data_IF_130578133082
#
_entry.id   IF_130578133082
#
_cell.length_a   1.000
_cell.length_b   1.000
_cell.length_c   1.000
_cell.angle_alpha   90.00
_cell.angle_beta   90.00
_cell.angle_gamma   90.00
#
_symmetry.space_group_name_H-M   'P 1'
#
loop_
_entity.id
_entity.type
_entity.pdbx_description
1 polymer ?
#
# COMPACT_ATOMS: atom_id res chain seq x y z
N UNK A 1 -13.68 -1.88 -16.19
CA UNK A 1 -11.78 -1.97 -16.48
C UNK A 1 -11.23 -0.48 -15.16
N UNK A 2 -9.84 -1.55 -15.21
CA UNK A 2 -9.49 -0.56 -13.99
C UNK A 2 -8.00 -0.46 -14.21
N UNK A 3 -7.55 1.01 -13.72
CA UNK A 3 -5.80 0.66 -13.82
C UNK A 3 -5.09 0.98 -12.80
N UNK A 4 -3.67 0.43 -13.06
CA UNK A 4 -2.86 0.79 -11.74
C UNK A 4 -2.09 2.08 -12.27
N UNK A 5 -1.53 3.13 -11.66
CA UNK A 5 -0.40 3.79 -11.73
C UNK A 5 0.33 4.65 -10.49
N UNK A 6 1.79 4.95 -11.07
CA UNK A 6 1.62 5.56 -9.62
C UNK A 6 1.34 6.93 -9.53
N UNK A 7 1.10 6.92 -7.66
CA UNK A 7 0.70 8.69 -8.13
C UNK A 7 2.31 9.76 -7.62
N UNK A 8 2.67 10.38 -8.84
CA UNK A 8 3.82 11.71 -8.88
C UNK A 8 3.53 12.44 -8.68
N UNK A 9 2.28 13.09 -9.30
CA UNK A 9 1.93 14.21 -9.65
C UNK A 9 0.99 15.02 -8.18
N UNK A 10 1.41 16.25 -7.74
CA UNK A 10 0.12 16.82 -6.99
C UNK A 10 -1.02 16.32 -6.74
N UNK A 11 -1.42 16.54 -7.81
CA UNK A 11 -3.48 16.03 -8.62
C UNK A 11 -3.45 14.63 -8.50
N UNK A 12 -2.23 13.59 -9.04
CA UNK A 12 -2.47 12.84 -8.76
C UNK A 12 -2.94 12.26 -7.42
N UNK A 13 -1.52 12.20 -6.18
CA UNK A 13 -1.51 12.35 -4.84
C UNK A 13 -3.02 12.77 -4.13
N UNK A 14 -3.78 13.81 -4.83
CA UNK A 14 -4.97 14.54 -3.95
C UNK A 14 -5.60 13.82 -4.72
N UNK A 15 -5.81 13.02 -5.70
CA UNK A 15 -6.86 12.26 -5.80
C UNK A 15 -7.21 10.69 -5.24
N UNK A 16 -6.13 10.58 -4.28
CA UNK A 16 -6.28 9.55 -3.67
C UNK A 16 -6.76 9.38 -2.21
N UNK A 17 -6.65 11.16 -2.14
CA UNK A 17 -7.07 11.69 -0.74
C UNK A 17 -8.35 10.66 0.09
N UNK A 18 -9.67 10.22 -0.64
CA UNK A 18 -10.75 9.66 0.04
C UNK A 18 -10.47 8.19 0.60
N UNK A 19 -9.61 7.57 -0.23
CA UNK A 19 -9.11 6.47 0.09
C UNK A 19 -7.78 6.51 0.88
N UNK A 20 -6.94 7.22 0.82
CA UNK A 20 -6.33 7.31 1.89
C UNK A 20 -6.74 7.74 3.26
N UNK A 21 -7.74 8.65 3.25
CA UNK A 21 -8.44 8.76 4.52
C UNK A 21 -9.27 7.54 4.79
N UNK A 22 -9.72 7.27 4.55
CA UNK A 22 -10.54 5.85 4.62
C UNK A 22 -9.61 4.84 5.23
N UNK A 23 -8.94 4.73 5.27
CA UNK A 23 -7.14 3.82 5.84
C UNK A 23 -7.21 4.93 7.09
N UNK A 24 -6.83 6.12 6.53
CA UNK A 24 -6.10 6.88 8.14
C UNK A 24 -6.49 8.09 8.41
N UNK A 25 -7.94 7.74 9.20
CA UNK A 25 -8.70 8.75 9.54
C UNK A 25 -8.37 10.32 10.47
N UNK A 26 -7.50 9.43 10.64
CA UNK A 26 -6.14 10.99 11.58
C UNK A 26 -5.33 11.96 11.01
N UNK A 27 -5.34 11.44 9.35
CA UNK A 27 -4.74 12.65 8.85
C UNK A 27 -5.51 13.95 8.45
N UNK A 28 -4.90 15.00 8.28
CA UNK A 28 -5.31 16.33 7.91
C UNK A 28 -5.13 16.51 6.57
N UNK A 29 -6.31 17.02 6.15
CA UNK A 29 -6.23 17.08 4.16
C UNK A 29 -5.48 18.54 3.89
N UNK A 30 -4.96 19.03 4.82
CA UNK A 30 -4.25 20.37 4.18
C UNK A 30 -3.05 19.99 4.45
N UNK A 31 -2.55 18.88 4.73
CA UNK A 31 -1.38 18.74 4.94
C UNK A 31 -0.97 16.95 4.32
N UNK A 32 -2.20 16.64 3.72
CA UNK A 32 -1.88 15.37 3.11
C UNK A 32 -1.01 15.45 1.65
N UNK A 33 -0.95 16.48 0.85
CA UNK A 33 -0.45 16.14 -0.40
C UNK A 33 1.57 16.59 0.41
N UNK A 34 1.26 17.69 0.98
CA UNK A 34 2.76 18.04 1.61
C UNK A 34 3.43 16.71 1.84
N UNK A 35 2.76 16.10 3.04
CA UNK A 35 3.35 14.63 3.77
C UNK A 35 3.28 13.57 2.83
N UNK A 36 2.99 13.59 2.23
CA UNK A 36 2.96 11.87 0.76
C UNK A 36 4.24 12.70 0.39
N UNK A 37 4.27 14.07 0.14
CA UNK A 37 5.47 14.10 -1.02
C UNK A 37 7.27 14.37 -0.16
N UNK A 38 7.08 14.79 1.22
CA UNK A 38 8.28 14.47 1.78
C UNK A 38 8.34 12.84 2.10
N UNK A 39 7.36 12.16 1.93
CA UNK A 39 7.41 10.46 2.63
C UNK A 39 8.25 10.46 1.07
N UNK A 40 8.01 10.43 -0.10
CA UNK A 40 8.17 10.11 -1.43
C UNK A 40 9.73 10.26 -1.76
N UNK A 41 10.17 11.65 -0.83
CA UNK A 41 11.91 11.98 -0.88
C UNK A 41 12.55 11.20 -0.07
N UNK A 42 11.81 10.89 0.89
CA UNK A 42 12.12 9.52 1.75
C UNK A 42 12.39 7.68 1.37
N UNK A 43 11.75 8.12 0.10
CA UNK A 43 11.29 6.19 -0.53
C UNK A 43 10.17 6.07 -0.22
N UNK A 44 9.15 6.19 0.00
CA UNK A 44 7.93 5.91 0.02
C UNK A 44 7.42 5.81 -1.74
N UNK A 45 6.57 5.29 -2.31
CA UNK A 45 6.43 5.25 -3.09
C UNK A 45 4.54 4.91 -2.88
N UNK A 46 3.87 5.59 -3.99
CA UNK A 46 2.37 5.08 -3.62
C UNK A 46 1.90 4.87 -5.00
N UNK A 47 0.80 4.14 -4.88
CA UNK A 47 0.39 3.32 -6.28
C UNK A 47 -0.77 3.03 -5.90
N UNK A 48 -2.33 3.67 -7.79
CA UNK A 48 -3.31 3.50 -6.80
C UNK A 48 -3.85 2.92 -8.10
N UNK A 49 -4.90 2.39 -8.04
CA UNK A 49 -6.05 1.73 -8.70
C UNK A 49 -7.18 3.02 -9.33
N UNK A 50 -7.54 2.81 -10.59
CA UNK A 50 -8.62 3.92 -10.64
C UNK A 50 -9.57 2.77 -11.77
N UNK A 51 -10.92 3.04 -11.52
CA UNK A 51 -11.82 2.76 -12.23
C UNK A 51 -12.83 3.30 -13.14
N UNK A 52 -12.35 4.09 -13.80
CA UNK A 52 -13.42 5.01 -14.46
C UNK A 52 -12.26 5.96 -13.91
N UNK A 53 -13.25 7.16 -13.71
CA UNK A 53 -12.40 8.54 -13.42
C UNK A 53 -12.33 8.37 -11.62
N UNK A 54 -12.82 7.10 -11.10
CA UNK A 54 -12.08 7.58 -9.58
C UNK A 54 -10.97 6.72 -8.90
N UNK A 55 -10.74 7.06 -7.97
CA UNK A 55 -9.46 6.22 -7.42
C UNK A 55 -10.08 5.31 -6.59
N UNK A 56 -10.30 4.10 -6.50
CA UNK A 56 -11.10 2.67 -5.87
C UNK A 56 -10.22 2.76 -4.70
N UNK A 57 -8.74 2.14 -5.28
CA UNK A 57 -7.88 1.41 -3.95
C UNK A 57 -6.32 1.98 -3.88
N UNK A 58 -6.09 1.70 -3.33
CA UNK A 58 -4.34 2.21 -3.42
C UNK A 58 -3.39 1.12 -2.62
N UNK A 59 -1.74 0.95 -2.66
CA UNK A 59 -1.07 0.87 -2.03
C UNK A 59 0.28 1.80 -2.08
N UNK A 60 0.92 1.82 -1.32
CA UNK A 60 1.80 2.49 -0.66
C UNK A 60 3.17 2.15 0.13
N UNK A 61 4.14 1.54 -0.27
CA UNK A 61 5.23 1.03 -0.61
C UNK A 61 6.78 1.87 -0.13
N UNK A 62 7.72 0.42 0.08
CA UNK A 62 9.12 1.65 0.36
C UNK A 62 9.79 0.30 -0.11
N UNK A 63 11.25 0.65 -0.63
CA UNK A 63 12.06 -0.37 -1.13
C UNK A 63 13.10 -0.43 -0.23
N UNK A 64 13.05 -1.38 1.23
CA UNK A 64 14.42 -1.31 2.05
C UNK A 64 15.54 -2.08 2.00
N UNK A 65 16.55 -2.19 2.45
CA UNK A 65 17.53 -3.29 2.72
C UNK A 65 18.33 -3.51 3.68
N UNK A 66 17.98 -4.66 4.73
CA UNK A 66 18.23 -5.12 5.65
C UNK A 66 19.26 -6.37 5.31
N UNK A 67 20.11 -6.19 6.90
CA UNK A 67 21.24 -7.69 7.02
C UNK A 67 20.01 -8.88 7.10
N UNK A 68 19.39 -9.01 7.51
CA UNK A 68 18.18 -9.90 7.40
C UNK A 68 17.75 -10.43 6.56
N UNK A 69 16.92 -9.04 5.53
CA UNK A 69 16.14 -9.48 4.56
C UNK A 69 16.68 -9.37 2.99
N UNK A 70 18.12 -9.05 3.04
CA UNK A 70 18.72 -7.80 2.26
C UNK A 70 18.02 -6.72 1.58
N UNK A 71 17.36 -7.33 0.24
CA UNK A 71 16.48 -6.02 -0.21
C UNK A 71 15.00 -6.57 -0.86
N UNK A 72 14.40 -5.78 -0.08
CA UNK A 72 12.69 -6.18 -0.16
C UNK A 72 11.97 -5.27 -0.14
N UNK A 73 10.41 -5.15 -0.45
CA UNK A 73 9.80 -4.02 -0.74
C UNK A 73 8.92 -4.42 0.58
N UNK A 74 8.74 -2.96 1.47
CA UNK A 74 7.56 -3.13 2.56
C UNK A 74 6.40 -2.35 2.22
N UNK A 75 5.46 -3.05 1.85
CA UNK A 75 3.63 -2.37 2.09
C UNK A 75 3.40 -1.67 3.26
N UNK A 76 3.09 -0.53 3.28
CA UNK A 76 3.04 0.22 4.26
C UNK A 76 1.53 0.64 4.52
N UNK A 77 0.79 0.44 3.11
CA UNK A 77 -0.75 0.84 3.15
C UNK A 77 -1.25 0.00 2.17
N UNK A 78 -2.57 0.15 2.27
CA UNK A 78 -3.40 -1.48 1.37
C UNK A 78 -4.69 -1.13 1.82
N UNK A 79 -5.09 -0.32 0.83
CA UNK A 79 -6.92 0.02 0.98
C UNK A 79 -7.83 0.05 -0.05
N UNK A 80 -9.02 -0.49 -0.03
CA UNK A 80 -10.20 -0.43 -0.43
C UNK A 80 -10.97 0.13 -0.94
N UNK A 81 -11.83 1.21 -1.44
CA UNK A 81 -12.96 2.07 -1.15
C UNK A 81 -14.09 1.07 -0.52
N UNK A 82 -15.00 1.28 0.44
CA UNK A 82 -15.95 0.49 0.54
C UNK A 82 -17.09 0.24 -0.35
N UNK A 83 -17.22 1.37 -1.28
CA UNK A 83 -17.99 0.84 -2.58
C UNK A 83 -17.59 -0.13 -3.72
N UNK A 84 -16.31 -0.16 -3.36
CA UNK A 84 -15.68 -1.13 -4.82
C UNK A 84 -15.11 -2.47 -4.06
N UNK A 85 -15.21 -2.59 -3.06
CA UNK A 85 -14.21 -4.26 -2.28
C UNK A 85 -15.51 -4.92 -2.77
N UNK A 86 -14.72 -6.12 -2.98
CA UNK A 86 -14.90 -7.46 -3.70
C UNK A 86 -14.64 -7.80 -4.87
N UNK A 87 -14.38 -6.91 -5.63
CA UNK A 87 -13.57 -6.61 -6.95
C UNK A 87 -12.47 -7.18 -7.23
N UNK A 88 -11.69 -7.41 -5.98
CA UNK A 88 -10.51 -8.25 -6.09
C UNK A 88 -9.28 -6.99 -6.63
N UNK A 89 -9.54 -5.95 -6.48
CA UNK A 89 -8.26 -4.41 -6.25
C UNK A 89 -7.24 -4.41 -5.48
N UNK A 90 -7.34 -4.89 -4.19
CA UNK A 90 -6.20 -5.18 -3.35
C UNK A 90 -5.30 -6.02 -3.93
N UNK A 91 -5.90 -7.34 -4.26
CA UNK A 91 -5.24 -8.28 -4.92
C UNK A 91 -4.37 -8.17 -5.90
N UNK A 92 -5.12 -7.29 -6.64
CA UNK A 92 -4.73 -6.57 -7.96
C UNK A 92 -3.16 -5.87 -7.92
N UNK A 93 -2.99 -5.01 -6.55
CA UNK A 93 -2.37 -4.15 -6.28
C UNK A 93 -1.39 -4.54 -5.52
N UNK A 94 -1.38 -5.77 -4.61
CA UNK A 94 -0.21 -6.45 -4.56
C UNK A 94 0.25 -7.44 -5.18
N UNK A 95 -0.18 -8.12 -6.40
CA UNK A 95 0.21 -8.63 -7.40
C UNK A 95 1.26 -7.95 -8.04
N UNK A 96 0.70 -6.40 -8.41
CA UNK A 96 1.31 -5.95 -8.94
C UNK A 96 2.85 -5.50 -8.63
N UNK A 97 2.94 -5.31 -6.99
CA UNK A 97 3.83 -4.96 -5.87
C UNK A 97 4.72 -6.11 -6.39
N UNK A 98 4.26 -7.58 -6.34
CA UNK A 98 4.97 -8.99 -6.60
C UNK A 98 5.87 -8.81 -7.54
N UNK A 99 5.19 -8.18 -9.09
CA UNK A 99 5.89 -7.84 -10.29
C UNK A 99 7.04 -7.27 -9.86
N UNK A 100 6.89 -5.81 -9.74
CA UNK A 100 7.82 -4.94 -9.42
C UNK A 100 9.28 -5.25 -8.66
N UNK A 101 8.67 -6.03 -7.28
CA UNK A 101 9.79 -7.13 -6.52
C UNK A 101 10.77 -7.82 -6.97
N UNK A 102 10.18 -8.97 -8.41
CA UNK A 102 10.68 -9.71 -9.01
C UNK A 102 11.37 -9.16 -10.25
N UNK A 103 11.19 -7.93 -10.67
CA UNK A 103 11.52 -6.77 -11.95
C UNK A 103 12.80 -6.28 -11.45
N UNK A 104 12.77 -5.83 -9.57
CA UNK A 104 14.05 -5.11 -9.85
C UNK A 104 14.82 -5.75 -8.61
N UNK A 105 14.95 -7.65 -8.38
CA UNK A 105 15.86 -8.16 -7.68
C UNK A 105 15.41 -8.48 -5.96
N UNK A 106 13.98 -7.88 -5.41
CA UNK A 106 14.07 -8.29 -4.38
C UNK A 106 13.78 -9.45 -3.90
N UNK A 107 14.10 -10.11 -2.22
CA UNK A 107 14.08 -11.47 -1.99
C UNK A 107 12.40 -11.18 -1.48
N UNK A 108 11.88 -10.54 -0.87
CA UNK A 108 10.58 -10.61 -0.45
C UNK A 108 9.97 -9.24 -0.51
N UNK A 109 8.33 -10.00 -0.20
CA UNK A 109 7.48 -8.57 0.31
C UNK A 109 6.65 -8.83 1.84
N UNK A 110 7.31 -7.56 2.43
CA UNK A 110 6.71 -7.79 3.74
C UNK A 110 5.35 -6.64 3.99
N UNK A 111 4.42 -7.15 4.55
CA UNK A 111 3.43 -6.08 5.26
C UNK A 111 3.24 -6.63 6.65
N UNK A 112 2.88 -5.33 7.37
CA UNK A 112 1.77 -5.68 8.77
C UNK A 112 0.54 -5.65 9.38
N UNK A 113 -0.34 -6.51 9.44
CA UNK A 113 -1.45 -6.38 9.32
C UNK A 113 -1.97 -6.21 10.76
N UNK A 114 -2.93 -5.55 11.08
CA UNK A 114 -4.00 -5.54 12.62
C UNK A 114 -4.83 -7.08 12.60
N UNK A 115 -4.42 -7.28 13.99
CA UNK A 115 -5.20 -8.73 14.33
C UNK A 115 -6.73 -8.82 14.03
N UNK A 116 -7.35 -7.84 13.81
CA UNK A 116 -8.72 -7.37 13.80
C UNK A 116 -9.04 -7.81 12.50
N UNK A 117 -8.01 -7.42 11.43
CA UNK A 117 -7.79 -7.00 10.06
C UNK A 117 -8.67 -8.74 9.59
N UNK A 118 -9.90 -9.49 9.72
CA UNK A 118 -9.97 -10.73 9.27
C UNK A 118 -9.36 -10.86 7.73
N UNK A 119 -10.33 -10.00 6.48
CA UNK A 119 -10.30 -10.49 5.46
C UNK A 119 -9.31 -9.97 5.03
N UNK A 120 -7.82 -9.45 5.45
CA UNK A 120 -6.92 -8.53 4.76
C UNK A 120 -6.18 -10.07 5.13
N UNK A 121 -6.44 -10.77 6.27
CA UNK A 121 -5.16 -11.73 6.25
C UNK A 121 -6.19 -12.72 5.44
N UNK A 122 -7.20 -13.06 5.30
CA UNK A 122 -7.40 -14.17 4.47
C UNK A 122 -6.73 -14.14 2.79
N UNK A 123 -6.81 -12.59 2.49
CA UNK A 123 -6.26 -12.34 1.01
C UNK A 123 -4.79 -12.42 1.18
N UNK A 124 -3.95 -12.10 2.22
CA UNK A 124 -2.47 -12.58 2.25
C UNK A 124 -2.39 -13.61 2.45
N UNK A 125 -2.98 -14.65 2.94
CA UNK A 125 -2.42 -15.72 2.81
C UNK A 125 -3.44 -17.12 1.78
N UNK A 126 -3.81 -16.30 0.87
CA UNK A 126 -4.44 -16.91 -0.06
C UNK A 126 -3.64 -16.56 -0.83
N UNK A 127 -2.84 -15.55 -1.10
CA UNK A 127 -1.13 -14.68 -2.03
C UNK A 127 -0.24 -15.48 -1.52
N UNK A 128 -0.34 -16.42 -0.76
CA UNK A 128 1.15 -16.92 -0.01
C UNK A 128 1.99 -16.85 0.90
N UNK A 129 1.25 -14.98 1.16
CA UNK A 129 2.08 -14.68 2.27
C UNK A 129 2.08 -15.51 3.63
N UNK A 130 3.19 -15.49 4.20
CA UNK A 130 3.30 -16.02 5.64
C UNK A 130 3.38 -15.49 6.80
N UNK A 131 2.53 -15.60 7.80
CA UNK A 131 2.68 -15.32 8.97
C UNK A 131 4.17 -15.52 9.93
N UNK A 132 5.33 -14.78 9.83
CA UNK A 132 6.86 -14.90 10.05
C UNK A 132 6.92 -13.91 10.95
N UNK A 133 6.35 -13.45 11.52
CA UNK A 133 7.00 -12.26 12.54
C UNK A 133 5.55 -11.82 13.70
N UNK A 134 6.23 -11.22 14.92
CA UNK A 134 5.08 -10.04 15.38
C UNK A 134 5.89 -8.89 15.31
N UNK A 135 5.11 -7.96 15.20
CA UNK A 135 4.89 -6.73 15.42
C UNK A 135 5.13 -6.06 17.13
N UNK A 136 6.12 -5.26 17.28
CA UNK A 136 5.92 -5.01 18.65
C UNK A 136 6.23 -3.16 18.62
N UNK A 137 5.32 -2.56 19.33
CA UNK A 137 5.64 -0.69 19.39
C UNK A 137 6.10 -0.59 20.66
N UNK A 138 6.36 0.55 20.73
CA UNK A 138 6.93 1.07 22.41
C UNK A 138 6.42 2.87 21.99
N UNK A 139 5.34 2.77 21.96
CA UNK A 139 4.61 4.30 22.14
C UNK A 139 5.38 5.47 22.62
N UNK A 140 5.64 7.04 22.13
CA UNK A 140 6.73 7.71 22.93
C UNK A 140 5.84 9.04 22.77
#
# INVERSE_FOLDING_TARGET
MHQIRFAQSEKEIAACWEVVSTLRPHLEKDRYVEQVKEMQQEGYQMLYLSEKDTVAAFAGYRNLHSLFASKFIYVDDLCTLPAFRGRGYAGALLDYVLELAKETGKTSVVLDSGFQLHDAHRLYLNKGYVLSAHHFRLSI
#
